data_IF_455405341229
#
_entry.id   IF_455405341229
#
_cell.length_a   1.000
_cell.length_b   1.000
_cell.length_c   1.000
_cell.angle_alpha   90.00
_cell.angle_beta   90.00
_cell.angle_gamma   90.00
#
_symmetry.space_group_name_H-M   'P 1'
#
loop_
_entity.id
_entity.type
_entity.pdbx_description
1 polymer ?
#
# COMPACT_ATOMS: atom_id res chain seq x y z
N UNK A 1 21.01 -8.48 0.93
CA UNK A 1 19.79 -9.54 1.37
C UNK A 1 18.46 -8.75 1.30
N UNK A 2 18.10 -9.27 0.37
CA UNK A 2 16.96 -9.12 -0.13
C UNK A 2 15.76 -9.05 1.23
N UNK A 3 15.11 -8.41 1.66
CA UNK A 3 13.69 -8.27 2.59
C UNK A 3 12.73 -8.95 1.82
N UNK A 4 12.39 -10.28 1.68
CA UNK A 4 10.94 -10.84 1.27
C UNK A 4 9.87 -10.13 1.69
N UNK A 5 8.94 -9.50 0.94
CA UNK A 5 7.68 -9.52 1.14
C UNK A 5 6.60 -10.67 2.19
N UNK A 6 7.30 -11.10 2.80
CA UNK A 6 6.94 -11.91 3.60
C UNK A 6 6.86 -11.43 5.06
N UNK A 7 7.27 -9.62 5.10
CA UNK A 7 6.67 -9.27 6.39
C UNK A 7 5.82 -8.74 6.63
N UNK A 8 4.99 -7.97 5.98
CA UNK A 8 3.81 -8.24 5.91
C UNK A 8 2.81 -9.58 6.16
N UNK A 9 2.80 -10.24 5.30
CA UNK A 9 2.05 -11.63 5.19
C UNK A 9 2.29 -12.64 6.40
N UNK A 10 3.55 -12.74 6.81
CA UNK A 10 4.10 -13.26 7.99
C UNK A 10 3.57 -12.82 9.29
N UNK A 11 3.54 -11.34 9.18
CA UNK A 11 3.59 -10.15 10.70
C UNK A 11 1.86 -10.65 10.93
N UNK A 12 0.95 -10.82 10.10
CA UNK A 12 0.10 -10.66 9.82
C UNK A 12 -0.37 -12.30 10.37
N UNK A 13 0.15 -13.29 10.05
CA UNK A 13 0.07 -14.35 10.54
C UNK A 13 0.62 -15.22 12.39
N UNK A 14 1.23 -13.89 12.23
CA UNK A 14 1.92 -14.24 13.85
C UNK A 14 0.99 -13.07 14.66
N UNK A 15 0.30 -12.36 14.92
CA UNK A 15 -0.39 -11.09 15.95
C UNK A 15 -1.95 -12.23 15.66
N UNK A 16 -2.31 -12.51 17.21
CA UNK A 16 -3.38 -13.11 17.03
C UNK A 16 -4.71 -11.96 17.44
N UNK A 17 -5.53 -11.75 17.21
CA UNK A 17 -6.59 -11.65 17.21
C UNK A 17 -7.45 -9.96 16.30
N UNK A 18 -6.50 -10.02 15.50
CA UNK A 18 -7.38 -9.08 14.01
C UNK A 18 -6.72 -9.78 12.77
N UNK A 19 -7.18 -10.19 11.94
CA UNK A 19 -6.79 -10.88 10.44
C UNK A 19 -6.44 -9.74 9.70
N UNK A 20 -5.24 -9.87 8.85
CA UNK A 20 -4.80 -8.45 8.06
C UNK A 20 -5.45 -7.33 7.10
N UNK A 21 -6.86 -8.44 6.70
CA UNK A 21 -8.28 -7.65 6.00
C UNK A 21 -8.64 -6.69 6.90
N UNK A 22 -9.16 -7.11 8.42
CA UNK A 22 -9.16 -6.01 9.38
C UNK A 22 -8.25 -4.79 9.83
N UNK A 23 -7.38 -4.24 9.35
CA UNK A 23 -6.42 -3.19 9.97
C UNK A 23 -6.73 -2.37 8.64
N UNK A 24 -6.70 -2.44 7.47
CA UNK A 24 -7.47 -1.21 6.83
C UNK A 24 -8.28 -0.92 6.57
N UNK A 25 -9.34 -1.52 7.19
CA UNK A 25 -10.59 -1.52 7.37
C UNK A 25 -11.17 -0.68 8.41
N UNK A 26 -10.34 -0.99 9.64
CA UNK A 26 -10.31 -0.43 10.61
C UNK A 26 -9.83 1.05 10.69
N UNK A 27 -8.29 1.13 9.96
CA UNK A 27 -7.82 2.51 9.54
C UNK A 27 -8.89 3.10 8.54
N UNK A 28 -9.38 2.73 7.56
CA UNK A 28 -10.63 3.42 6.68
C UNK A 28 -11.79 3.49 7.37
N UNK A 29 -12.18 2.93 8.51
CA UNK A 29 -13.66 3.51 9.15
C UNK A 29 -12.57 4.73 10.31
N UNK A 30 -11.44 4.31 10.46
CA UNK A 30 -11.22 5.60 11.64
C UNK A 30 -11.24 6.90 10.83
N UNK A 31 -10.53 6.62 9.34
CA UNK A 31 -10.43 8.07 8.47
C UNK A 31 -11.79 8.69 7.99
N UNK A 32 -12.99 7.65 7.98
CA UNK A 32 -13.94 7.84 7.73
C UNK A 32 -14.98 8.91 8.68
N UNK A 33 -14.29 8.74 9.68
CA UNK A 33 -15.09 9.59 10.88
C UNK A 33 -14.58 10.93 10.70
N UNK A 34 -13.39 11.11 10.65
CA UNK A 34 -12.70 12.46 10.36
C UNK A 34 -13.83 13.58 10.07
N UNK A 35 -14.07 14.66 10.59
CA UNK A 35 -14.34 15.69 9.72
C UNK A 35 -13.55 16.48 8.48
N UNK A 36 -13.65 17.40 7.83
CA UNK A 36 -13.21 17.30 6.74
C UNK A 36 -11.55 18.23 7.31
N UNK A 37 -12.22 19.00 8.04
CA UNK A 37 -10.93 19.46 9.31
C UNK A 37 -9.57 18.87 9.63
N UNK A 38 -10.36 17.62 9.99
CA UNK A 38 -9.42 16.40 10.84
C UNK A 38 -8.32 15.74 9.17
N UNK A 39 -9.63 15.32 8.23
CA UNK A 39 -8.76 15.01 7.19
C UNK A 39 -7.84 15.90 6.30
N UNK A 40 -7.87 16.93 6.22
CA UNK A 40 -6.89 18.54 5.67
C UNK A 40 -6.19 17.99 6.87
N UNK A 41 -5.98 18.26 8.07
CA UNK A 41 -4.89 18.30 8.53
C UNK A 41 -3.92 16.84 8.56
N UNK A 42 -4.89 15.56 8.33
CA UNK A 42 -3.87 14.50 8.32
C UNK A 42 -3.27 14.41 6.81
N UNK A 43 -4.00 14.65 6.02
CA UNK A 43 -3.46 15.00 4.38
C UNK A 43 -1.75 15.39 4.47
N UNK A 44 -2.42 16.78 5.32
CA UNK A 44 -0.81 17.77 5.34
C UNK A 44 0.37 16.86 6.35
N UNK A 45 -0.11 16.40 6.93
CA UNK A 45 0.79 15.62 8.50
C UNK A 45 1.17 14.41 6.85
N UNK A 46 0.16 13.95 6.08
CA UNK A 46 1.08 12.60 5.45
C UNK A 46 2.01 13.17 4.77
N UNK A 47 2.33 14.65 3.42
CA UNK A 47 3.00 15.04 3.39
C UNK A 47 4.19 15.38 3.75
N UNK A 48 4.30 15.87 5.32
CA UNK A 48 5.58 15.96 6.06
C UNK A 48 6.56 14.52 6.30
N UNK A 49 4.54 13.38 6.47
CA UNK A 49 5.60 12.07 6.99
C UNK A 49 5.82 11.11 5.65
N UNK A 50 5.23 10.93 4.24
CA UNK A 50 5.39 10.64 3.76
C UNK A 50 5.99 11.52 1.76
N UNK A 51 6.64 12.44 1.97
CA UNK A 51 6.49 13.12 0.71
C UNK A 51 7.42 13.01 -0.60
N UNK A 52 7.83 11.90 -0.16
CA UNK A 52 8.24 11.39 -1.50
C UNK A 52 6.96 10.05 -2.52
N UNK A 53 6.37 9.17 -1.79
CA UNK A 53 5.04 8.93 -1.79
C UNK A 53 4.30 9.71 -2.50
N UNK A 54 3.95 10.80 -1.89
CA UNK A 54 2.97 12.21 -2.11
C UNK A 54 3.66 12.42 -3.60
N UNK A 55 4.76 12.68 -3.43
CA UNK A 55 5.79 13.52 -4.99
C UNK A 55 5.12 12.57 -6.20
N UNK A 56 5.50 11.04 -5.74
CA UNK A 56 4.76 10.14 -6.62
C UNK A 56 3.52 10.42 -7.27
N UNK A 57 2.62 10.17 -6.47
CA UNK A 57 1.54 9.89 -6.60
C UNK A 57 1.19 11.61 -7.73
N UNK A 58 1.08 12.80 -7.22
CA UNK A 58 1.34 14.13 -7.57
C UNK A 58 1.42 13.93 -9.19
N UNK A 59 3.25 13.42 -9.07
CA UNK A 59 3.23 13.44 -10.55
C UNK A 59 2.41 12.48 -12.09
N UNK A 60 1.43 11.82 -11.18
CA UNK A 60 0.41 10.74 -12.08
C UNK A 60 -1.20 11.82 -11.92
N UNK A 61 -0.64 12.96 -11.56
CA UNK A 61 -2.25 13.99 -11.56
C UNK A 61 -2.31 14.36 -13.29
N UNK A 62 -1.77 14.72 -14.01
CA UNK A 62 -1.69 14.51 -15.33
C UNK A 62 -2.47 13.48 -15.88
N UNK A 63 -2.52 12.57 -15.87
CA UNK A 63 -2.50 11.58 -16.61
C UNK A 63 -3.40 10.31 -15.64
N UNK A 64 -4.44 10.93 -14.46
CA UNK A 64 -5.28 10.34 -14.07
C UNK A 64 -6.66 11.53 -13.20
N UNK A 65 -7.55 10.89 -13.47
CA UNK A 65 -8.92 12.15 -12.83
C UNK A 65 -8.66 12.44 -11.80
N UNK A 66 -9.45 13.03 -11.18
CA UNK A 66 -9.65 13.57 -9.62
C UNK A 66 -9.47 12.98 -8.50
N UNK A 67 -10.96 12.21 -8.69
CA UNK A 67 -11.06 11.05 -7.63
C UNK A 67 -10.29 9.86 -7.58
N UNK A 68 -9.47 9.03 -8.69
CA UNK A 68 -8.56 8.12 -8.54
C UNK A 68 -7.12 8.64 -7.82
N UNK A 69 -6.87 10.17 -7.78
CA UNK A 69 -5.67 10.67 -7.06
C UNK A 69 -6.49 11.13 -5.54
N UNK A 70 -7.63 11.49 -5.33
CA UNK A 70 -8.40 11.32 -4.06
C UNK A 70 -8.22 10.20 -3.61
N UNK A 71 -8.67 8.81 -3.87
CA UNK A 71 -8.28 7.45 -3.57
C UNK A 71 -6.84 7.20 -3.37
N UNK A 72 -6.27 7.60 -3.86
CA UNK A 72 -4.53 7.19 -4.21
C UNK A 72 -4.14 7.83 -3.00
N UNK A 73 -4.17 8.91 -2.07
CA UNK A 73 -4.23 9.86 -1.49
C UNK A 73 -4.56 8.87 -0.01
N UNK A 74 -5.73 8.83 -0.04
CA UNK A 74 -6.88 8.06 0.98
C UNK A 74 -6.20 6.26 0.78
N UNK A 75 -6.05 5.89 0.10
CA UNK A 75 -5.00 4.38 0.14
C UNK A 75 -3.64 4.46 1.13
N UNK A 76 -2.65 6.04 0.32
CA UNK A 76 -1.70 6.17 1.39
C UNK A 76 -1.54 5.88 2.75
N UNK A 77 -2.40 7.44 2.89
CA UNK A 77 -3.15 7.22 4.46
C UNK A 77 -3.62 6.41 5.27
N UNK A 78 -4.53 5.23 4.73
CA UNK A 78 -5.00 4.04 5.11
C UNK A 78 -4.03 3.49 5.53
N UNK A 79 -3.29 3.18 4.41
CA UNK A 79 -1.86 2.08 4.68
C UNK A 79 -0.88 2.16 6.03
N UNK A 80 -0.92 3.94 5.88
CA UNK A 80 0.16 4.38 6.98
C UNK A 80 -0.44 4.39 8.48
N UNK A 81 -1.86 4.96 8.40
CA UNK A 81 -2.44 4.83 9.56
C UNK A 81 -2.63 3.08 9.65
N UNK A 82 -2.73 2.02 9.15
CA UNK A 82 -2.92 0.88 9.14
C UNK A 82 -1.20 0.85 10.53
N UNK A 83 0.13 0.93 9.58
CA UNK A 83 0.71 0.57 10.30
C UNK A 83 1.38 1.00 11.91
N UNK A 84 0.72 2.19 12.02
CA UNK A 84 0.54 3.30 13.17
C UNK A 84 -0.37 2.75 14.29
N UNK A 85 -1.63 2.60 13.78
CA UNK A 85 -2.27 1.89 14.92
C UNK A 85 -1.52 0.51 15.67
N UNK A 86 -0.59 -0.40 14.48
CA UNK A 86 -0.16 -1.14 15.26
C UNK A 86 0.88 -0.65 16.19
N UNK A 87 1.82 0.48 16.29
CA UNK A 87 2.72 0.97 16.90
C UNK A 87 4.11 0.73 16.22
N UNK A 88 3.57 0.43 15.01
CA UNK A 88 4.74 0.10 13.46
C UNK A 88 5.31 1.63 13.80
N UNK A 89 7.02 1.83 13.85
CA UNK A 89 7.57 3.75 13.54
C UNK A 89 7.20 2.92 12.00
N UNK A 90 6.89 4.05 11.22
CA UNK A 90 7.69 4.06 10.08
C UNK A 90 8.95 5.25 9.67
N UNK A 91 9.57 5.74 8.86
CA UNK A 91 10.40 6.32 8.09
C UNK A 91 9.84 7.17 7.40
N UNK A 92 10.71 8.37 6.43
CA UNK A 92 10.13 8.14 5.38
C UNK A 92 10.35 7.36 4.00
N UNK A 93 9.55 7.28 2.93
CA UNK A 93 10.05 6.21 1.99
C UNK A 93 11.08 6.81 1.31
N UNK A 94 12.08 6.54 1.05
CA UNK A 94 13.11 6.71 0.16
C UNK A 94 13.31 7.12 -1.69
N UNK A 95 13.50 8.19 -1.96
CA UNK A 95 13.56 7.40 -3.70
C UNK A 95 13.93 6.65 -4.49
N UNK A 96 14.76 6.02 -3.91
CA UNK A 96 15.34 4.97 -4.63
C UNK A 96 15.07 3.96 -4.29
N UNK A 97 14.04 3.83 -2.76
CA UNK A 97 13.23 2.63 -2.89
C UNK A 97 12.08 2.41 -3.86
N UNK A 98 11.36 3.84 -4.30
CA UNK A 98 9.98 3.93 -4.89
C UNK A 98 10.57 3.85 -6.44
N UNK A 99 11.53 4.45 -6.81
CA UNK A 99 12.08 4.22 -7.88
C UNK A 99 12.36 2.44 -8.56
N UNK A 100 12.79 1.83 -7.69
CA UNK A 100 13.68 0.73 -7.88
C UNK A 100 12.09 -0.21 -7.99
N UNK A 101 10.95 0.00 -7.15
CA UNK A 101 9.55 -0.67 -6.56
C UNK A 101 9.01 -0.46 -8.46
N UNK A 102 8.36 0.73 -8.68
CA UNK A 102 7.87 1.31 -9.65
C UNK A 102 8.72 0.41 -10.95
N UNK A 103 10.05 0.32 -10.97
CA UNK A 103 10.81 -0.34 -12.22
C UNK A 103 10.88 -1.66 -11.89
N UNK A 104 10.44 -2.63 -10.79
CA UNK A 104 10.22 -3.75 -10.89
C UNK A 104 8.61 -3.91 -11.13
N UNK A 105 7.53 -3.57 -10.81
CA UNK A 105 6.41 -3.79 -11.18
C UNK A 105 6.04 -3.03 -11.97
N UNK A 106 6.42 -2.53 -13.17
CA UNK A 106 6.18 -2.25 -14.61
C UNK A 106 6.36 -3.47 -14.95
N UNK A 107 7.94 -3.73 -14.58
CA UNK A 107 8.35 -5.42 -15.51
C UNK A 107 7.27 -6.73 -15.13
N UNK A 108 7.04 -6.71 -14.09
CA UNK A 108 6.11 -7.66 -13.58
C UNK A 108 4.89 -7.41 -14.36
N UNK A 109 4.11 -6.11 -14.37
CA UNK A 109 3.18 -6.27 -15.00
C UNK A 109 3.09 -5.87 -16.51
N UNK A 110 3.79 -5.90 -17.59
CA UNK A 110 4.05 -6.03 -18.72
C UNK A 110 4.66 -7.37 -18.88
N UNK A 111 5.08 -8.29 -18.47
CA UNK A 111 4.84 -9.52 -18.60
C UNK A 111 3.36 -10.30 -17.91
N UNK A 112 2.39 -9.79 -17.32
CA UNK A 112 1.02 -10.12 -17.33
C UNK A 112 0.74 -9.57 -18.61
N UNK A 113 0.56 -8.48 -18.85
CA UNK A 113 0.23 -8.30 -20.45
C UNK A 113 0.01 -9.00 -21.72
N UNK A 114 1.44 -9.67 -21.46
CA UNK A 114 1.50 -10.31 -22.20
C UNK A 114 0.87 -12.02 -22.64
N UNK A 115 0.29 -11.92 -21.39
CA UNK A 115 -0.80 -13.26 -21.48
C UNK A 115 -1.67 -13.30 -22.30
N UNK A 116 -2.16 -14.49 -22.63
CA UNK A 116 -3.17 -14.46 -23.69
C UNK A 116 -4.91 -13.85 -23.17
N UNK A 117 -5.08 -14.08 -21.60
CA UNK A 117 -6.03 -13.59 -20.63
C UNK A 117 -5.43 -13.27 -19.29
N UNK A 118 -5.71 -12.05 -19.19
CA UNK A 118 -5.22 -11.78 -18.34
C UNK A 118 -6.54 -11.37 -17.17
N UNK A 119 -6.28 -12.28 -15.92
CA UNK A 119 -7.60 -11.86 -14.70
C UNK A 119 -6.83 -11.76 -13.64
N UNK A 120 -7.61 -10.64 -13.02
CA UNK A 120 -7.37 -9.95 -11.80
C UNK A 120 -7.45 -10.67 -10.76
N UNK A 121 -7.52 -11.90 -10.56
CA UNK A 121 -7.19 -13.11 -9.61
C UNK A 121 -5.68 -13.14 -9.32
N UNK A 122 -5.35 -13.57 -11.36
CA UNK A 122 -3.82 -13.93 -11.22
C UNK A 122 -3.20 -12.67 -10.93
N UNK A 123 -3.49 -11.37 -10.93
CA UNK A 123 -2.87 -9.89 -10.70
C UNK A 123 -2.52 -9.83 -9.37
N UNK A 124 -4.18 -10.06 -8.62
CA UNK A 124 -3.64 -10.55 -7.15
C UNK A 124 -2.63 -11.65 -6.73
N UNK A 125 -3.06 -12.95 -7.13
CA UNK A 125 -1.87 -13.60 -6.19
C UNK A 125 -0.36 -13.46 -6.73
N UNK A 126 0.20 -12.55 -7.66
CA UNK A 126 0.97 -12.48 -8.20
C UNK A 126 1.80 -11.24 -7.12
N UNK A 127 0.77 -10.31 -6.23
CA UNK A 127 1.14 -9.31 -5.47
C UNK A 127 2.14 -9.78 -4.12
N UNK A 128 3.35 -8.89 -3.92
CA UNK A 128 3.88 -9.66 -2.37
C UNK A 128 3.03 -8.85 -1.53
N UNK A 129 2.03 -8.23 -1.64
CA UNK A 129 0.40 -7.92 -0.80
C UNK A 129 -0.90 -8.38 -1.36
N UNK A 130 -1.27 -9.51 -1.32
CA UNK A 130 -2.50 -10.01 -2.36
C UNK A 130 -3.18 -9.54 -1.72
N UNK A 131 -3.27 -9.67 -0.72
CA UNK A 131 -4.68 -9.12 0.82
C UNK A 131 -5.33 -7.45 0.63
N UNK A 132 -3.88 -6.80 0.80
CA UNK A 132 -4.25 -5.50 1.01
C UNK A 132 -4.73 -4.84 -0.48
N UNK A 133 -3.79 -5.69 -1.27
CA UNK A 133 -4.03 -4.78 -2.96
C UNK A 133 -5.39 -4.88 -3.14
N UNK A 134 -5.97 -5.96 -2.92
CA UNK A 134 -7.21 -6.64 -3.25
C UNK A 134 -8.45 -5.67 -2.49
N UNK A 135 -8.37 -5.64 -0.92
CA UNK A 135 -9.03 -4.71 -0.41
C UNK A 135 -9.25 -3.23 -0.81
N UNK A 136 -7.99 -2.62 -1.13
CA UNK A 136 -8.02 -1.71 -1.44
C UNK A 136 -8.21 -1.61 -2.59
N UNK A 137 -8.18 -2.46 -3.89
CA UNK A 137 -9.26 -2.60 -5.09
C UNK A 137 -10.90 -2.61 -5.05
N UNK A 138 -11.32 -3.25 -4.17
CA UNK A 138 -12.31 -3.16 -3.49
C UNK A 138 -13.09 -2.03 -3.32
N UNK A 139 -12.49 -1.25 -2.46
CA UNK A 139 -12.90 -0.20 -2.15
C UNK A 139 -13.04 1.27 -3.03
N UNK A 140 -11.99 0.91 -3.84
CA UNK A 140 -12.13 1.54 -5.15
C UNK A 140 -13.10 1.51 -5.94
N UNK A 141 -13.32 0.34 -6.26
CA UNK A 141 -14.13 -0.14 -6.96
C UNK A 141 -15.94 -0.08 -6.56
N UNK A 142 -16.24 -0.22 -5.05
CA UNK A 142 -17.22 0.43 -4.51
C UNK A 142 -17.73 1.61 -4.17
N UNK A 143 -16.24 2.88 -4.33
CA UNK A 143 -16.64 3.54 -3.41
C UNK A 143 -16.37 5.11 -4.39
N UNK A 144 -15.41 4.79 -5.98
CA UNK A 144 -15.04 5.76 -6.58
C UNK A 144 -14.72 5.23 -7.70
N UNK A 145 -15.17 4.24 -8.31
CA UNK A 145 -15.66 3.76 -9.64
C UNK A 145 -17.37 3.67 -9.93
N UNK A 146 -17.42 4.95 -10.72
CA UNK A 146 -18.87 5.35 -11.05
C UNK A 146 -19.26 3.99 -11.99
N UNK A 147 -21.00 3.95 -12.87
CA UNK A 147 -21.55 2.65 -13.17
C UNK A 147 -20.55 2.75 -14.69
N UNK A 148 -19.36 3.33 -14.86
CA UNK A 148 -18.65 2.73 -16.19
C UNK A 148 -17.97 1.93 -15.98
N UNK A 149 -17.83 1.20 -17.41
CA UNK A 149 -16.48 -0.25 -17.65
C UNK A 149 -15.38 0.27 -17.69
N UNK A 150 -14.56 0.27 -16.43
CA UNK A 150 -13.06 0.39 -16.24
C UNK A 150 -12.26 -0.53 -17.48
N UNK A 151 -11.45 0.04 -18.13
CA UNK A 151 -10.68 -1.06 -18.84
C UNK A 151 -10.31 -1.89 -18.22
N UNK A 152 -9.15 -3.15 -18.56
CA UNK A 152 -8.35 -3.74 -17.80
C UNK A 152 -7.10 -3.26 -17.83
N UNK A 153 -6.77 -2.54 -18.74
CA UNK A 153 -5.43 -1.63 -18.57
C UNK A 153 -5.17 -0.39 -17.41
N UNK A 154 -6.56 0.55 -17.34
CA UNK A 154 -6.55 1.01 -16.37
C UNK A 154 -6.63 0.88 -15.28
N UNK A 155 -7.40 -0.61 -14.62
CA UNK A 155 -7.12 -1.51 -13.78
C UNK A 155 -5.63 -1.92 -13.40
N UNK A 156 -5.16 -2.44 -14.19
CA UNK A 156 -3.48 -2.63 -14.62
C UNK A 156 -2.63 -1.56 -13.60
N UNK A 157 -2.71 -0.44 -14.10
CA UNK A 157 -2.30 0.92 -13.83
C UNK A 157 -2.53 1.43 -12.85
N UNK A 158 -3.73 1.16 -12.34
CA UNK A 158 -4.19 1.81 -10.95
C UNK A 158 -3.38 0.62 -9.95
N UNK A 159 -3.77 -0.60 -10.20
CA UNK A 159 -3.02 -1.69 -9.05
C UNK A 159 -1.85 -1.78 -9.13
N UNK A 160 -0.97 -1.50 -10.14
CA UNK A 160 0.79 -1.11 -10.03
C UNK A 160 0.62 -0.02 -9.18
N UNK A 161 0.17 1.47 -8.82
CA UNK A 161 0.21 2.48 -8.59
C UNK A 161 0.13 2.09 -6.50
N UNK A 162 -1.10 0.96 -6.58
CA UNK A 162 -1.21 0.84 -4.75
C UNK A 162 -0.42 -0.19 -4.96
N UNK A 163 0.49 -0.94 -5.80
CA UNK A 163 1.41 -1.81 -5.09
C UNK A 163 2.46 -0.87 -4.82
N UNK A 164 3.46 0.19 -5.83
CA UNK A 164 3.88 1.24 -5.25
C UNK A 164 4.11 1.54 -3.62
N UNK A 165 2.34 2.38 -3.45
CA UNK A 165 1.93 2.99 -2.25
C UNK A 165 2.33 1.28 -1.07
N UNK A 166 1.27 0.38 -0.96
CA UNK A 166 1.81 -0.60 -0.56
C UNK A 166 3.30 -0.80 -0.10
N UNK A 167 3.95 -1.50 -0.95
CA UNK A 167 5.59 -1.56 -0.93
C UNK A 167 6.06 -0.35 -0.17
N UNK A 168 6.17 0.67 -0.38
CA UNK A 168 7.32 1.71 0.09
C UNK A 168 6.78 2.13 1.00
N UNK A 169 5.52 2.21 1.86
CA UNK A 169 4.91 2.30 3.23
C UNK A 169 5.87 0.85 3.91
N UNK A 170 5.80 -0.10 3.17
CA UNK A 170 6.36 -1.33 4.19
C UNK A 170 7.70 -1.08 3.95
N UNK A 171 8.64 -0.26 3.37
CA UNK A 171 10.35 -0.14 3.09
C UNK A 171 10.34 0.84 3.68
N UNK A 172 9.61 1.86 4.12
CA UNK A 172 9.57 2.70 5.16
C UNK A 172 9.62 2.61 6.59
N UNK A 173 9.46 0.79 7.44
CA UNK A 173 9.11 0.41 8.48
C UNK A 173 10.14 0.61 9.06
N UNK A 174 10.72 0.74 10.14
CA UNK A 174 12.04 0.84 10.89
C UNK A 174 12.01 -0.68 11.07
N UNK A 175 13.04 -0.96 11.18
CA UNK A 175 14.03 -2.82 11.47
C UNK A 175 13.73 -2.54 12.56
N UNK A 176 12.76 -3.09 13.14
CA UNK A 176 12.87 -3.31 14.95
C UNK A 176 14.02 -4.73 14.97
N UNK A 177 15.01 -4.34 15.50
CA UNK A 177 16.10 -4.69 15.63
C UNK A 177 15.58 -6.13 16.45
N UNK A 178 15.76 -7.69 15.46
CA UNK A 178 15.47 -8.72 15.88
C UNK A 178 16.09 -8.98 17.20
N UNK A 179 15.27 -9.59 18.15
CA UNK A 179 16.18 -9.22 19.82
C UNK A 179 17.22 -10.90 19.29
N UNK A 180 18.40 -10.90 19.29
CA UNK A 180 18.72 -11.84 19.12
C UNK A 180 18.76 -12.60 20.14
N UNK A 181 17.98 -13.68 20.46
CA UNK A 181 18.02 -14.70 21.13
C UNK A 181 19.21 -15.40 21.55
N UNK A 182 20.52 -15.02 21.23
CA UNK A 182 22.13 -15.21 21.68
C UNK A 182 22.81 -14.63 22.11
N UNK A 183 22.07 -14.55 23.68
CA UNK A 183 23.35 -14.69 24.69
C UNK A 183 22.26 -15.06 26.16
N UNK A 184 22.17 -16.01 27.09
CA UNK A 184 22.50 -16.66 27.79
C UNK A 184 22.64 -17.96 28.03
N UNK A 185 23.41 -18.56 27.86
CA UNK A 185 23.51 -19.62 28.09
C UNK A 185 25.35 -20.08 29.03
N UNK A 186 25.08 -19.10 30.11
CA UNK A 186 26.49 -19.47 31.42
C UNK A 186 25.52 -20.24 32.09
N UNK A 187 25.95 -21.31 32.09
CA UNK A 187 26.02 -22.15 33.50
C UNK A 187 26.70 -23.93 32.82
#
# INVERSE_FOLDING_TARGET
MKLDGLLLSKFFLMMDQTPPSDLLSVALDAIRRWDDSEYDKQAQLLLEEQPYLMRFIMNLVDEMEEEDIEFLILALMSVQLGFKMRGIPLNIASVESIEAKTTALVKKYDEIEEEEEVSLDDIFKSSDNPMVLQQLFEIYYHDFLETETVGMAEIMNLLLVLEVIIGGVEDSTIDTPSTNQDSVSEI
#
